data_IF_478547385501
#
_entry.id   IF_478547385501
#
_cell.length_a   1.000
_cell.length_b   1.000
_cell.length_c   1.000
_cell.angle_alpha   90.00
_cell.angle_beta   90.00
_cell.angle_gamma   90.00
#
_symmetry.space_group_name_H-M   'P 1'
#
loop_
_entity.id
_entity.type
_entity.pdbx_description
1 polymer ?
#
# COMPACT_ATOMS: atom_id res chain seq x y z
N UNK A 1 1.63 -11.55 2.00
CA UNK A 1 0.49 -11.87 1.29
C UNK A 1 0.92 -13.27 0.45
N UNK A 2 -0.45 -14.15 -0.10
CA UNK A 2 -0.44 -15.39 -0.87
C UNK A 2 0.45 -14.43 -2.22
N UNK A 3 1.17 -15.30 -2.65
CA UNK A 3 1.75 -14.73 -4.13
C UNK A 3 0.39 -15.73 -5.23
N UNK A 4 -0.49 -14.98 -5.59
CA UNK A 4 -1.24 -15.55 -6.75
C UNK A 4 -1.42 -14.62 -7.90
N UNK A 5 -2.05 -15.08 -9.11
CA UNK A 5 -2.65 -14.12 -9.77
C UNK A 5 -3.83 -13.67 -9.30
N UNK A 6 -4.81 -13.85 -8.78
CA UNK A 6 -5.88 -12.89 -8.49
C UNK A 6 -5.64 -12.13 -7.36
N UNK A 7 -4.10 -12.28 -6.54
CA UNK A 7 -3.71 -10.92 -5.60
C UNK A 7 -2.89 -10.22 -6.72
N UNK A 8 -3.00 -10.22 -7.96
CA UNK A 8 -2.00 -8.86 -8.54
C UNK A 8 -2.88 -8.65 -9.84
N UNK A 9 -3.94 -7.59 -9.90
CA UNK A 9 -5.13 -7.40 -10.32
C UNK A 9 -5.42 -6.57 -11.85
N UNK A 10 -3.56 -6.23 -11.45
CA UNK A 10 -2.86 -5.81 -12.73
C UNK A 10 -1.84 -5.91 -13.53
N UNK A 11 -1.11 -7.51 -13.23
CA UNK A 11 -0.66 -7.95 -14.04
C UNK A 11 1.08 -7.79 -13.78
N UNK A 12 1.49 -6.60 -13.00
CA UNK A 12 2.87 -6.16 -12.57
C UNK A 12 3.97 -7.20 -11.92
N UNK A 13 5.07 -7.11 -13.18
CA UNK A 13 5.93 -7.80 -12.89
C UNK A 13 6.68 -7.91 -11.48
N UNK A 14 6.70 -9.45 -11.27
CA UNK A 14 6.68 -9.40 -9.70
C UNK A 14 5.74 -8.97 -8.61
N UNK A 15 4.54 -9.08 -9.14
CA UNK A 15 3.38 -8.19 -8.05
C UNK A 15 3.83 -6.88 -7.55
N UNK A 16 4.53 -6.65 -8.23
CA UNK A 16 5.15 -4.69 -7.65
C UNK A 16 3.90 -4.10 -7.55
N UNK A 17 3.32 -3.65 -6.11
CA UNK A 17 2.21 -2.64 -5.90
C UNK A 17 3.04 -1.00 -5.37
N UNK A 18 3.93 -1.33 -5.45
CA UNK A 18 5.11 -0.12 -5.14
C UNK A 18 6.43 0.07 -4.84
N UNK A 19 7.12 1.80 -4.85
CA UNK A 19 8.25 1.82 -5.12
C UNK A 19 8.65 2.86 -3.97
N UNK A 20 9.86 2.94 -3.53
CA UNK A 20 10.61 3.87 -3.32
C UNK A 20 11.87 4.38 -3.57
N UNK A 21 12.57 5.88 -3.60
CA UNK A 21 13.57 5.99 -4.02
C UNK A 21 15.06 5.67 -2.89
N UNK A 22 16.05 5.73 -3.18
CA UNK A 22 16.95 5.17 -2.42
C UNK A 22 17.13 5.57 -1.42
N UNK A 23 16.69 7.19 -1.14
CA UNK A 23 16.78 7.53 0.14
C UNK A 23 15.92 7.47 1.20
N UNK A 24 14.35 6.88 0.42
CA UNK A 24 13.16 5.96 1.55
C UNK A 24 12.32 7.26 1.93
N UNK A 25 12.25 8.20 1.27
CA UNK A 25 11.80 9.77 1.65
C UNK A 25 10.80 9.78 0.56
N UNK A 26 10.33 9.14 -0.53
CA UNK A 26 9.36 9.67 -1.58
C UNK A 26 9.07 7.83 -1.95
N UNK A 27 7.71 7.58 -1.82
CA UNK A 27 6.78 6.39 -2.07
C UNK A 27 5.97 6.72 -3.48
N UNK A 28 6.11 5.66 -4.19
CA UNK A 28 4.92 5.89 -5.20
C UNK A 28 4.16 4.36 -4.88
N UNK A 29 2.54 4.36 -4.95
CA UNK A 29 2.03 3.14 -4.47
C UNK A 29 1.06 3.15 -5.38
N UNK A 30 0.86 2.29 -6.26
CA UNK A 30 -0.40 1.74 -6.71
C UNK A 30 -2.18 1.47 -5.90
N UNK A 31 -2.15 0.76 -4.73
CA UNK A 31 -2.99 0.60 -4.01
C UNK A 31 -3.09 1.85 -3.12
N UNK A 32 -5.03 2.55 -2.61
CA UNK A 32 -5.01 3.45 -2.26
C UNK A 32 -4.98 3.22 -1.19
N UNK A 33 -4.04 3.14 0.37
CA UNK A 33 -4.62 3.29 0.90
C UNK A 33 -5.02 4.53 2.42
N UNK A 34 -5.20 5.67 1.73
CA UNK A 34 -6.28 6.68 1.77
C UNK A 34 -7.63 6.26 2.04
N UNK A 35 -7.84 5.42 1.38
CA UNK A 35 -9.52 4.85 1.25
C UNK A 35 -9.69 3.59 2.53
N UNK A 36 -8.19 3.21 2.98
CA UNK A 36 -8.81 2.16 3.64
C UNK A 36 -8.60 2.47 5.16
N UNK A 37 -9.21 3.64 5.58
CA UNK A 37 -8.91 4.02 6.99
C UNK A 37 -9.82 4.43 7.63
N UNK A 38 -11.28 4.31 7.17
CA UNK A 38 -12.47 4.41 7.73
C UNK A 38 -13.57 3.62 7.91
N UNK A 39 -13.96 3.45 9.17
CA UNK A 39 -14.94 2.44 9.55
C UNK A 39 -16.20 2.47 8.23
N UNK A 40 -16.53 3.53 7.89
CA UNK A 40 -18.01 3.32 7.22
C UNK A 40 -17.57 2.28 5.94
N UNK A 41 -16.32 2.50 5.70
CA UNK A 41 -15.47 1.75 4.15
C UNK A 41 -14.95 0.35 4.59
N UNK A 42 -14.97 -0.02 5.92
CA UNK A 42 -15.40 -1.40 5.82
C UNK A 42 -13.60 -1.37 6.23
N UNK A 43 -12.40 -0.91 6.17
CA UNK A 43 -10.99 -1.27 6.08
C UNK A 43 -10.10 -0.35 6.98
N UNK A 44 -8.95 -0.57 7.37
CA UNK A 44 -8.31 -0.15 8.43
C UNK A 44 -7.09 -0.01 8.06
N UNK A 45 -6.47 -1.21 7.77
CA UNK A 45 -5.15 -1.90 7.47
C UNK A 45 -4.16 -0.43 6.74
N UNK A 46 -5.28 0.76 5.88
CA UNK A 46 -4.51 2.38 5.67
C UNK A 46 -3.99 2.94 6.63
N UNK A 47 -4.05 2.82 7.71
CA UNK A 47 -4.06 3.70 9.10
C UNK A 47 -2.37 3.10 9.52
N UNK A 48 -1.99 2.14 8.94
CA UNK A 48 -0.70 1.58 9.53
C UNK A 48 0.40 2.49 8.53
N UNK A 49 0.12 2.81 7.41
CA UNK A 49 0.65 3.60 6.70
C UNK A 49 1.32 5.05 7.18
N UNK A 50 -0.08 5.73 7.65
CA UNK A 50 -0.38 7.03 8.12
C UNK A 50 0.45 6.87 9.91
N UNK A 51 0.60 5.91 10.37
CA UNK A 51 0.94 5.90 12.31
C UNK A 51 2.88 5.87 11.76
N UNK A 52 2.99 5.16 10.92
CA UNK A 52 4.65 4.71 10.19
C UNK A 52 4.98 6.20 9.83
N UNK A 53 4.84 7.24 9.32
CA UNK A 53 4.84 8.41 8.58
C UNK A 53 4.60 9.20 9.57
N UNK A 54 3.73 9.80 10.60
CA UNK A 54 3.66 10.65 11.69
C UNK A 54 4.55 9.77 13.18
N UNK A 55 5.64 8.76 13.41
CA UNK A 55 6.15 8.75 14.14
C UNK A 55 7.39 8.36 13.79
N UNK A 56 7.95 8.89 12.46
CA UNK A 56 9.32 8.65 12.26
C UNK A 56 10.27 9.31 11.95
#
# INVERSE_FOLDING_TARGET
GTVSQEANPNGSVGNIAGVCNKEFNVFGLMPHPERACEDILGYHDGLLLWYSLVSA
#
